data_IF_389673072491
#
_entry.id   IF_389673072491
#
_cell.length_a   1.000
_cell.length_b   1.000
_cell.length_c   1.000
_cell.angle_alpha   90.00
_cell.angle_beta   90.00
_cell.angle_gamma   90.00
#
_symmetry.space_group_name_H-M   'P 1'
#
loop_
_entity.id
_entity.type
_entity.pdbx_description
1 polymer ?
#
# COMPACT_ATOMS: atom_id res chain seq x y z
N UNK A 1 -23.36 -0.14 -3.94
CA UNK A 1 -22.40 -0.07 -2.47
C UNK A 1 -21.12 0.90 -3.19
N UNK A 2 -21.16 2.34 -2.21
CA UNK A 2 -20.23 2.87 -2.36
C UNK A 2 -19.08 1.81 -1.48
N UNK A 3 -17.86 1.76 -2.08
CA UNK A 3 -16.62 1.33 -1.62
C UNK A 3 -15.40 1.58 -2.05
N UNK A 4 -14.27 1.56 -1.19
CA UNK A 4 -12.71 1.62 -2.31
C UNK A 4 -12.65 0.35 -3.11
N UNK A 5 -12.04 0.74 -4.70
CA UNK A 5 -11.65 -0.08 -5.13
C UNK A 5 -11.01 -0.98 -5.70
N UNK A 6 -9.65 -0.59 -5.24
CA UNK A 6 -8.12 -1.16 -5.45
C UNK A 6 -7.46 0.25 -4.58
N UNK A 7 -6.33 -0.38 -5.04
CA UNK A 7 -4.93 0.80 -4.45
C UNK A 7 -4.48 1.89 -5.72
N UNK A 8 -5.08 2.68 -5.07
CA UNK A 8 -4.69 4.08 -5.89
C UNK A 8 -3.11 4.41 -5.81
N UNK A 9 -2.61 4.31 -4.51
CA UNK A 9 -0.99 4.43 -4.89
C UNK A 9 -0.55 4.13 -3.32
N UNK A 10 0.57 3.35 -3.36
CA UNK A 10 0.95 2.91 -2.02
C UNK A 10 2.57 3.69 -1.85
N UNK A 11 2.62 4.70 -0.42
CA UNK A 11 4.17 4.97 -0.61
C UNK A 11 4.95 4.42 0.22
N UNK A 12 6.35 4.13 0.39
CA UNK A 12 6.94 3.84 0.90
C UNK A 12 8.53 4.59 1.61
N UNK A 13 8.75 4.71 2.99
CA UNK A 13 9.80 5.53 2.91
C UNK A 13 10.95 4.72 2.56
N UNK A 14 11.69 5.60 2.09
CA UNK A 14 13.38 5.29 1.78
C UNK A 14 14.44 6.49 2.67
N UNK A 15 15.61 5.82 2.45
CA UNK A 15 16.71 6.67 2.60
C UNK A 15 17.23 6.41 1.41
N UNK A 16 17.04 5.90 0.26
CA UNK A 16 18.04 5.79 -1.00
C UNK A 16 16.83 5.92 -2.49
N UNK A 17 15.99 6.77 -2.74
CA UNK A 17 15.33 7.07 -3.25
C UNK A 17 15.89 6.76 -5.46
N UNK A 18 17.07 6.99 -5.18
CA UNK A 18 17.55 6.30 -6.58
C UNK A 18 17.73 4.83 -6.67
N UNK A 19 18.31 4.11 -5.75
CA UNK A 19 18.08 2.67 -5.71
C UNK A 19 16.73 2.66 -6.04
N UNK A 20 15.85 3.20 -5.33
CA UNK A 20 14.44 2.93 -5.74
C UNK A 20 13.97 2.75 -7.00
N UNK A 21 14.26 3.61 -7.38
CA UNK A 21 13.97 4.14 -8.44
C UNK A 21 14.09 3.21 -9.27
N UNK A 22 15.45 3.26 -9.38
CA UNK A 22 16.37 2.01 -10.41
C UNK A 22 15.66 0.44 -9.99
N UNK A 23 15.47 -0.01 -9.20
CA UNK A 23 15.40 -1.18 -9.07
C UNK A 23 13.95 -1.29 -9.37
N UNK A 24 13.07 -0.28 -9.21
CA UNK A 24 11.67 -0.69 -9.89
C UNK A 24 11.59 -0.38 -11.26
N UNK A 25 12.22 0.29 -11.95
CA UNK A 25 12.29 0.98 -13.19
C UNK A 25 13.00 -0.35 -13.96
N UNK A 26 14.38 -0.60 -13.81
CA UNK A 26 14.83 -1.50 -14.35
C UNK A 26 14.58 -3.22 -14.18
N UNK A 27 14.59 -3.48 -13.06
CA UNK A 27 14.37 -5.11 -12.74
C UNK A 27 12.54 -5.19 -12.66
N UNK A 28 11.91 -4.34 -12.14
CA UNK A 28 10.05 -4.69 -12.24
C UNK A 28 9.77 -3.67 -13.77
N UNK A 29 10.78 -3.17 -14.76
CA UNK A 29 9.76 -2.73 -15.47
C UNK A 29 9.32 -1.33 -15.22
N UNK A 30 8.89 -1.06 -14.25
CA UNK A 30 7.93 0.06 -13.85
C UNK A 30 8.32 1.43 -14.55
N UNK A 31 7.52 2.41 -15.04
CA UNK A 31 7.91 3.72 -15.15
C UNK A 31 8.54 4.52 -14.37
N UNK A 32 8.99 5.62 -14.17
CA UNK A 32 8.80 6.96 -13.54
C UNK A 32 8.20 7.76 -13.72
N UNK A 33 7.19 7.98 -13.20
CA UNK A 33 6.02 9.37 -13.82
C UNK A 33 6.23 10.31 -13.53
N UNK A 34 6.31 10.76 -11.66
CA UNK A 34 6.48 11.44 -11.14
C UNK A 34 7.88 11.93 -10.30
N UNK A 35 8.29 13.03 -9.72
CA UNK A 35 9.36 12.98 -9.11
C UNK A 35 9.42 14.56 -8.74
N UNK A 36 9.27 14.88 -7.30
CA UNK A 36 9.30 16.04 -6.97
C UNK A 36 10.19 16.38 -5.67
N UNK A 37 10.19 17.53 -4.81
CA UNK A 37 9.91 17.99 -3.26
C UNK A 37 8.73 17.63 -2.99
N UNK A 38 8.61 16.54 -1.51
CA UNK A 38 7.02 16.66 -0.92
C UNK A 38 6.84 17.98 -0.79
N UNK A 39 5.49 18.48 -1.41
CA UNK A 39 4.76 19.52 -0.67
C UNK A 39 4.63 19.55 0.78
N UNK A 40 4.74 20.31 1.31
CA UNK A 40 5.34 21.20 2.80
C UNK A 40 6.00 20.46 3.09
N UNK A 41 6.93 19.71 3.05
CA UNK A 41 7.69 18.81 3.95
C UNK A 41 9.16 19.36 3.71
N UNK A 42 9.54 20.07 4.23
CA UNK A 42 11.64 20.22 4.28
C UNK A 42 12.27 19.44 3.57
N UNK A 43 12.99 19.14 3.03
CA UNK A 43 13.84 18.23 2.64
C UNK A 43 13.34 16.83 2.03
N UNK A 44 12.01 17.03 1.73
CA UNK A 44 11.48 15.83 1.70
C UNK A 44 11.28 15.06 0.45
N UNK A 45 11.63 14.27 -0.48
CA UNK A 45 11.30 13.96 -1.79
C UNK A 45 10.23 12.48 -1.95
N UNK A 46 9.41 13.32 -2.91
CA UNK A 46 8.24 12.27 -3.17
C UNK A 46 8.34 11.85 -4.66
N UNK A 47 8.85 10.40 -4.94
CA UNK A 47 8.36 9.94 -6.71
C UNK A 47 6.86 9.03 -6.71
N UNK A 48 6.88 8.56 -7.84
CA UNK A 48 5.66 7.40 -8.38
C UNK A 48 6.06 7.03 -9.74
N UNK A 49 5.52 5.63 -8.95
CA UNK A 49 6.12 4.92 -10.49
C UNK A 49 4.72 4.45 -11.07
N UNK A 50 4.43 4.31 -12.53
CA UNK A 50 3.14 3.24 -12.93
C UNK A 50 3.35 2.09 -12.40
N UNK A 51 2.14 1.35 -11.27
CA UNK A 51 1.98 -0.29 -11.62
C UNK A 51 0.97 -0.06 -12.49
N UNK A 52 -0.09 0.77 -12.86
CA UNK A 52 -1.30 0.16 -13.90
C UNK A 52 -1.91 1.59 -13.75
N UNK A 53 -2.52 2.00 -14.70
CA UNK A 53 -3.62 3.19 -15.13
C UNK A 53 -4.24 3.55 -13.97
N UNK A 54 -4.44 2.86 -12.50
CA UNK A 54 -5.46 3.53 -11.87
C UNK A 54 -4.54 3.52 -9.91
N UNK A 55 -2.92 2.73 -10.89
CA UNK A 55 -2.26 1.91 -9.41
C UNK A 55 -0.97 2.88 -9.55
N UNK A 56 -0.10 4.00 -8.65
CA UNK A 56 1.04 4.36 -8.31
C UNK A 56 1.94 3.77 -7.57
N UNK A 57 2.98 2.93 -7.74
CA UNK A 57 4.30 3.15 -6.64
C UNK A 57 4.61 4.27 -6.00
N UNK A 58 4.73 4.51 -4.83
CA UNK A 58 5.87 5.98 -4.17
C UNK A 58 6.82 5.63 -3.50
N UNK A 59 7.31 6.25 -3.55
CA UNK A 59 8.51 6.38 -2.62
C UNK A 59 8.77 7.72 -1.67
N UNK A 60 9.00 7.86 -0.61
CA UNK A 60 8.61 9.23 0.12
C UNK A 60 10.59 9.50 0.92
N UNK A 61 11.41 9.61 0.41
CA UNK A 61 12.48 9.96 1.19
C UNK A 61 12.62 11.47 2.03
N UNK A 62 13.10 10.93 3.41
CA UNK A 62 13.16 12.47 4.89
C UNK A 62 14.52 12.22 4.56
N UNK A 63 15.09 13.45 5.29
CA UNK A 63 16.83 13.51 5.75
C UNK A 63 16.87 11.88 6.75
N UNK A 64 15.79 12.01 8.03
CA UNK A 64 16.42 10.95 9.17
C UNK A 64 16.05 9.97 8.77
N UNK A 65 14.96 9.57 7.56
CA UNK A 65 15.04 8.19 7.43
C UNK A 65 16.68 7.38 7.66
N UNK A 66 17.40 7.66 6.95
CA UNK A 66 18.91 7.05 6.72
C UNK A 66 19.48 7.02 7.88
N UNK A 67 19.02 7.38 9.00
CA UNK A 67 19.48 7.10 10.94
C UNK A 67 18.81 5.84 11.22
N UNK A 68 17.58 5.08 10.79
CA UNK A 68 17.00 4.45 10.97
C UNK A 68 16.94 3.02 11.06
N UNK A 69 17.71 2.46 11.56
CA UNK A 69 17.87 0.85 11.41
C UNK A 69 16.91 -0.19 10.91
N UNK A 70 17.12 -0.85 9.85
CA UNK A 70 16.31 -1.72 9.80
C UNK A 70 16.78 -3.10 10.75
N UNK A 71 15.47 -3.45 11.27
CA UNK A 71 15.35 -4.83 12.18
C UNK A 71 14.42 -6.14 12.07
N UNK A 72 15.25 -7.22 11.19
CA UNK A 72 14.24 -8.06 10.65
C UNK A 72 13.50 -8.64 12.33
N UNK A 73 12.06 -8.56 11.67
CA UNK A 73 10.89 -9.05 12.24
C UNK A 73 10.20 -7.94 13.58
N UNK A 74 11.02 -6.91 13.47
CA UNK A 74 10.29 -5.83 14.04
C UNK A 74 9.93 -4.68 13.06
N UNK A 75 11.07 -3.97 12.19
CA UNK A 75 10.75 -2.77 11.22
C UNK A 75 10.40 -3.16 10.09
N UNK A 76 10.77 -4.68 9.75
CA UNK A 76 10.80 -5.28 8.17
C UNK A 76 10.24 -6.59 8.78
N UNK A 77 9.62 -7.41 7.88
CA UNK A 77 9.39 -9.10 8.31
C UNK A 77 10.43 -9.59 7.17
N UNK A 78 11.14 -9.57 6.42
CA UNK A 78 12.04 -10.10 5.93
C UNK A 78 11.96 -11.32 4.66
N UNK A 79 10.61 -11.63 5.07
CA UNK A 79 9.71 -12.38 3.89
C UNK A 79 8.51 -12.90 4.51
N UNK A 80 7.61 -13.14 3.62
CA UNK A 80 6.35 -13.50 3.63
C UNK A 80 5.57 -14.27 5.00
N UNK A 81 6.36 -15.11 5.49
CA UNK A 81 6.02 -15.98 6.57
C UNK A 81 6.92 -15.17 7.66
N UNK A 82 7.31 -14.53 7.80
CA UNK A 82 7.96 -13.77 8.99
C UNK A 82 7.62 -12.60 10.15
N UNK A 83 7.49 -12.40 10.98
CA UNK A 83 7.03 -11.25 12.01
C UNK A 83 7.43 -9.59 11.53
N UNK A 84 6.37 -8.60 11.64
CA UNK A 84 6.34 -7.16 11.80
C UNK A 84 5.98 -6.65 12.80
N UNK A 85 6.05 -5.56 13.10
CA UNK A 85 5.25 -4.56 13.92
C UNK A 85 3.75 -4.48 12.97
N UNK A 86 3.03 -4.38 14.41
CA UNK A 86 1.42 -4.76 13.78
C UNK A 86 1.19 -3.50 13.19
N UNK A 87 0.93 -3.63 12.37
CA UNK A 87 0.13 -1.99 11.24
C UNK A 87 1.20 -1.84 10.38
N UNK A 88 2.40 -2.85 10.16
CA UNK A 88 2.85 -2.52 9.17
C UNK A 88 2.96 -3.30 7.80
N UNK A 89 3.59 -2.87 7.03
CA UNK A 89 3.20 -3.80 5.88
C UNK A 89 4.32 -4.60 5.64
N UNK A 90 3.72 -6.40 5.26
CA UNK A 90 4.59 -7.45 5.78
C UNK A 90 5.55 -7.64 4.47
N UNK A 91 4.68 -7.44 3.10
CA UNK A 91 5.11 -7.89 2.02
C UNK A 91 3.74 -6.85 0.91
N UNK A 92 4.51 -6.44 -0.13
CA UNK A 92 3.56 -6.00 -1.26
C UNK A 92 3.75 -6.99 -2.14
N UNK A 93 2.52 -7.59 -2.74
CA UNK A 93 2.22 -8.10 -4.42
C UNK A 93 1.95 -7.26 -5.43
N UNK A 94 2.13 -7.55 -6.53
CA UNK A 94 2.37 -6.90 -7.76
C UNK A 94 1.31 -8.26 -8.71
N UNK A 95 0.59 -7.68 -9.26
CA UNK A 95 -0.27 -8.48 -10.12
C UNK A 95 0.24 -8.84 -12.00
N UNK A 96 0.02 -9.52 -12.24
CA UNK A 96 0.32 -9.53 -13.50
C UNK A 96 -0.67 -10.18 -14.42
N UNK A 97 -0.75 -10.71 -15.71
CA UNK A 97 -2.64 -10.97 -15.79
C UNK A 97 -2.63 -12.34 -16.54
N UNK A 98 -1.12 -12.99 -16.76
CA UNK A 98 -1.36 -14.30 -16.97
C UNK A 98 0.17 -15.30 -16.40
N UNK A 99 -0.07 -16.25 -16.11
CA UNK A 99 1.10 -17.16 -16.03
C UNK A 99 2.19 -17.43 -16.92
N UNK A 100 2.28 -17.06 -18.31
CA UNK A 100 3.65 -16.57 -19.19
C UNK A 100 4.06 -15.33 -18.62
N UNK A 101 3.21 -14.20 -18.16
CA UNK A 101 3.89 -12.94 -17.85
C UNK A 101 4.67 -13.43 -16.59
N UNK A 102 3.80 -14.04 -15.60
CA UNK A 102 4.73 -14.10 -14.07
C UNK A 102 6.04 -15.33 -14.30
N UNK A 103 5.76 -15.81 -15.62
CA UNK A 103 7.52 -16.46 -15.71
C UNK A 103 8.34 -15.71 -16.48
N UNK A 104 7.69 -14.80 -17.77
CA UNK A 104 8.29 -13.80 -18.52
C UNK A 104 9.28 -12.90 -17.43
N UNK A 105 8.73 -12.19 -16.00
CA UNK A 105 8.80 -10.81 -15.09
C UNK A 105 9.93 -12.11 -14.59
N UNK A 106 9.90 -12.99 -13.74
CA UNK A 106 11.05 -14.05 -13.37
C UNK A 106 12.25 -13.95 -13.82
N UNK A 107 12.18 -14.32 -15.02
CA UNK A 107 13.58 -14.29 -15.89
C UNK A 107 13.67 -12.70 -16.20
N UNK A 108 13.04 -11.57 -16.45
CA UNK A 108 13.33 -10.70 -16.41
C UNK A 108 14.17 -10.09 -14.77
N UNK A 109 13.40 -10.48 -13.80
CA UNK A 109 14.56 -10.60 -12.05
C UNK A 109 15.18 -11.47 -12.37
N UNK A 110 15.33 -12.23 -12.67
CA UNK A 110 16.66 -12.56 -12.36
C UNK A 110 17.68 -12.51 -13.50
N UNK A 111 17.67 -11.86 -14.86
CA UNK A 111 18.45 -11.25 -15.44
C UNK A 111 19.22 -10.27 -14.76
N UNK A 112 18.73 -9.60 -13.92
CA UNK A 112 19.18 -8.53 -13.17
C UNK A 112 20.34 -8.86 -12.18
N UNK A 113 20.24 -10.18 -11.73
CA UNK A 113 20.85 -10.88 -10.27
C UNK A 113 20.35 -10.85 -9.43
N UNK A 114 19.15 -10.62 -9.32
CA UNK A 114 17.63 -10.61 -8.08
C UNK A 114 17.17 -12.42 -8.34
N UNK A 115 17.67 -12.96 -6.72
CA UNK A 115 16.62 -14.21 -6.41
C UNK A 115 15.20 -14.32 -6.67
N UNK A 116 14.45 -15.56 -6.91
CA UNK A 116 13.28 -15.50 -7.05
C UNK A 116 12.66 -16.69 -6.46
N UNK A 117 11.97 -16.88 -5.81
CA UNK A 117 11.57 -18.14 -5.11
C UNK A 117 10.09 -18.17 -5.83
N UNK A 118 9.92 -19.26 -6.60
CA UNK A 118 8.43 -19.89 -6.74
C UNK A 118 8.62 -19.89 -8.51
N UNK A 119 7.80 -20.66 -9.54
CA UNK A 119 6.10 -19.99 -8.99
C UNK A 119 5.52 -20.90 -7.84
N UNK A 120 4.31 -20.83 -6.86
CA UNK A 120 4.06 -21.29 -5.93
C UNK A 120 2.82 -21.12 -6.33
N UNK A 121 2.08 -22.10 -6.23
CA UNK A 121 0.47 -22.17 -6.26
C UNK A 121 -0.47 -22.25 -4.62
N UNK A 122 -0.89 -20.80 -4.08
CA UNK A 122 -1.57 -20.68 -3.21
C UNK A 122 -3.16 -21.12 -3.27
N UNK A 123 -3.54 -21.91 -4.19
CA UNK A 123 -5.32 -22.06 -4.47
C UNK A 123 -5.78 -20.83 -4.79
N UNK A 124 -5.75 -20.05 -4.29
CA UNK A 124 -6.59 -18.71 -5.26
C UNK A 124 -5.56 -17.73 -5.80
N UNK A 125 -3.97 -17.78 -6.19
CA UNK A 125 -3.39 -17.83 -7.15
C UNK A 125 -2.02 -18.28 -7.46
N UNK A 126 -1.68 -18.24 -8.32
CA UNK A 126 -0.42 -18.31 -8.08
C UNK A 126 0.72 -17.10 -8.51
N UNK A 127 2.05 -17.06 -7.70
CA UNK A 127 3.19 -16.51 -6.95
C UNK A 127 4.41 -16.21 -7.02
N UNK A 128 5.63 -16.02 -7.35
CA UNK A 128 6.76 -15.82 -6.59
C UNK A 128 7.08 -14.51 -6.31
N UNK A 129 8.07 -14.75 -4.63
CA UNK A 129 8.53 -13.93 -4.47
C UNK A 129 10.34 -14.06 -4.20
N UNK A 130 10.58 -12.46 -3.99
CA UNK A 130 12.21 -12.16 -3.93
C UNK A 130 11.73 -10.90 -3.18
N UNK A 131 13.17 -10.52 -3.27
CA UNK A 131 13.76 -9.39 -2.44
C UNK A 131 14.21 -8.03 -2.70
N UNK A 132 13.48 -6.72 -2.81
CA UNK A 132 13.89 -5.47 -2.79
C UNK A 132 14.99 -4.45 -2.44
N UNK A 133 15.06 -3.83 -2.52
CA UNK A 133 16.00 -2.64 -1.58
C UNK A 133 15.34 -2.50 -0.07
N UNK A 134 16.45 -2.03 1.07
CA UNK A 134 16.17 -1.74 1.99
C UNK A 134 14.97 -2.63 3.02
N UNK A 135 15.41 -4.45 2.06
CA UNK A 135 14.81 -5.35 2.69
C UNK A 135 12.93 -5.39 2.82
N UNK A 136 12.59 -4.71 1.79
CA UNK A 136 11.40 -4.66 1.22
C UNK A 136 11.12 -6.23 0.85
N UNK A 137 10.05 -7.15 1.32
CA UNK A 137 9.55 -8.23 0.88
C UNK A 137 8.01 -8.08 -0.68
N UNK A 138 8.65 -8.36 -1.54
CA UNK A 138 8.43 -8.31 -2.65
C UNK A 138 7.81 -9.73 -3.33
N UNK A 139 6.10 -9.65 -4.38
CA UNK A 139 5.39 -10.54 -4.85
C UNK A 139 4.98 -10.27 -6.30
N UNK A 140 5.54 -11.02 -7.37
CA UNK A 140 3.98 -10.85 -8.29
C UNK A 140 3.43 -12.46 -8.27
N UNK A 141 2.13 -11.42 -8.21
CA UNK A 141 1.46 -13.03 -8.46
C UNK A 141 0.28 -12.60 -9.92
N UNK A 142 -0.50 -14.02 -9.85
CA UNK A 142 -1.74 -14.17 -10.78
C UNK A 142 -2.77 -14.80 -10.84
N UNK A 143 -4.18 -14.61 -10.96
CA UNK A 143 -5.47 -15.57 -11.00
C UNK A 143 -6.65 -15.49 -11.78
N UNK A 144 -6.38 -16.89 -12.47
CA UNK A 144 -7.51 -16.52 -13.78
C UNK A 144 -9.12 -16.20 -13.16
N UNK A 145 -8.91 -16.19 -11.97
CA UNK A 145 -10.55 -15.52 -11.58
C UNK A 145 -10.70 -15.09 -10.21
N UNK A 146 -11.27 -14.39 -9.68
CA UNK A 146 -11.36 -13.43 -8.70
C UNK A 146 -11.86 -14.38 -7.76
N UNK A 147 -10.99 -14.11 -6.50
CA UNK A 147 -11.52 -14.93 -5.52
C UNK A 147 -12.75 -15.28 -5.19
N UNK A 148 -13.63 -16.24 -5.25
CA UNK A 148 -14.74 -16.53 -4.75
C UNK A 148 -15.15 -16.72 -3.24
N UNK A 149 -15.67 -15.85 -2.24
CA UNK A 149 -15.56 -16.36 -0.84
C UNK A 149 -16.20 -17.29 -0.50
N UNK A 150 -17.01 -17.61 -0.69
CA UNK A 150 -17.32 -19.17 -0.73
C UNK A 150 -16.79 -20.28 -0.60
N UNK A 151 -15.62 -19.98 -0.97
CA UNK A 151 -14.84 -21.07 -0.66
C UNK A 151 -13.17 -20.84 0.31
N UNK A 152 -13.54 -19.57 0.42
CA UNK A 152 -12.36 -18.92 1.15
C UNK A 152 -12.53 -18.22 2.03
N UNK A 153 -13.72 -18.25 2.51
CA UNK A 153 -14.21 -17.67 4.25
C UNK A 153 -14.06 -18.82 5.13
N UNK A 154 -13.29 -19.75 5.45
CA UNK A 154 -12.61 -20.70 6.33
C UNK A 154 -13.73 -20.26 7.91
N UNK A 155 -14.71 -20.88 8.30
CA UNK A 155 -15.14 -20.49 9.85
C UNK A 155 -14.60 -21.07 10.78
N UNK A 156 -13.32 -22.11 10.84
CA UNK A 156 -12.72 -22.42 11.79
C UNK A 156 -11.16 -21.26 12.17
N UNK A 157 -10.58 -20.54 10.85
CA UNK A 157 -10.02 -19.82 10.89
C UNK A 157 -9.95 -18.65 11.54
N UNK A 158 -11.39 -18.52 11.41
CA UNK A 158 -12.37 -16.92 11.47
C UNK A 158 -12.77 -17.10 13.30
N UNK A 159 -12.83 -17.84 13.95
CA UNK A 159 -13.27 -18.69 15.74
C UNK A 159 -11.97 -18.46 15.96
N UNK A 160 -10.91 -18.58 15.55
CA UNK A 160 -9.22 -18.59 16.55
C UNK A 160 -9.02 -17.10 16.56
N UNK A 161 -9.38 -15.97 15.51
CA UNK A 161 -9.56 -14.61 15.86
C UNK A 161 -10.95 -14.02 16.06
N UNK A 162 -11.69 -14.67 16.87
CA UNK A 162 -12.54 -13.89 17.71
C UNK A 162 -13.94 -13.67 16.37
N UNK A 163 -14.29 -13.99 15.19
CA UNK A 163 -14.99 -13.75 14.48
C UNK A 163 -15.83 -15.01 14.30
N UNK A 164 -16.97 -14.31 14.89
CA UNK A 164 -18.58 -15.60 14.96
C UNK A 164 -19.11 -15.67 13.84
N UNK A 165 -19.71 -16.91 13.21
CA UNK A 165 -20.88 -17.11 11.93
C UNK A 165 -21.38 -15.84 11.47
N UNK A 166 -22.13 -15.04 13.22
CA UNK A 166 -23.07 -14.41 12.64
C UNK A 166 -22.34 -12.50 12.46
N UNK A 167 -21.02 -12.35 12.32
CA UNK A 167 -19.97 -11.79 12.26
C UNK A 167 -19.35 -11.84 10.99
N UNK A 168 -19.24 -12.73 10.53
CA UNK A 168 -18.36 -13.09 9.18
C UNK A 168 -19.68 -13.03 8.12
N UNK A 169 -20.85 -13.37 8.31
CA UNK A 169 -22.14 -12.80 7.55
C UNK A 169 -22.51 -11.30 6.92
N UNK A 170 -22.30 -10.87 8.41
CA UNK A 170 -22.17 -9.43 8.16
C UNK A 170 -21.20 -8.55 7.37
N UNK A 171 -19.66 -9.27 7.95
CA UNK A 171 -18.80 -8.52 7.09
C UNK A 171 -18.66 -8.93 5.90
N UNK A 172 -19.10 -9.55 5.08
CA UNK A 172 -19.18 -10.79 3.78
C UNK A 172 -19.97 -9.90 3.27
N UNK A 173 -20.89 -9.07 3.70
CA UNK A 173 -21.98 -8.29 3.07
C UNK A 173 -22.15 -7.04 3.84
N UNK A 174 -20.98 -5.84 3.62
CA UNK A 174 -21.46 -4.45 4.61
C UNK A 174 -22.00 -4.01 3.83
N UNK A 175 -23.31 -3.13 5.21
CA UNK A 175 -24.60 -2.60 4.84
C UNK A 175 -24.03 -1.17 3.53
N UNK A 176 -24.78 -1.26 2.59
CA UNK A 176 -24.92 -0.07 1.77
C UNK A 176 -24.86 1.35 2.40
N UNK A 177 -23.91 2.54 2.09
CA UNK A 177 -24.07 3.44 2.44
C UNK A 177 -25.05 4.24 1.33
N UNK A 178 -25.59 5.02 1.87
CA UNK A 178 -26.57 6.15 0.59
C UNK A 178 -26.38 7.62 1.20
N UNK A 179 -25.44 8.14 0.38
CA UNK A 179 -24.88 9.45 0.69
C UNK A 179 -26.77 10.50 0.94
N UNK A 180 -26.22 11.31 2.19
CA UNK A 180 -27.69 11.70 2.52
C UNK A 180 -26.98 13.35 1.54
N UNK A 181 -28.71 14.26 1.26
CA UNK A 181 -28.23 15.63 0.31
C UNK A 181 -27.44 16.53 0.88
N UNK A 182 -27.20 16.65 2.21
CA UNK A 182 -26.23 17.31 2.91
C UNK A 182 -25.16 16.26 3.41
N UNK A 183 -23.75 16.75 3.06
CA UNK A 183 -22.69 15.96 3.65
C UNK A 183 -22.42 16.16 5.04
N UNK A 184 -22.51 14.70 5.48
CA UNK A 184 -22.06 14.35 6.62
C UNK A 184 -20.62 15.40 7.37
N UNK A 185 -21.14 16.05 8.14
CA UNK A 185 -20.22 16.88 9.08
C UNK A 185 -18.74 15.95 9.82
N UNK A 186 -17.42 16.46 10.00
CA UNK A 186 -16.71 15.70 10.65
C UNK A 186 -17.42 15.60 12.13
N UNK A 187 -17.03 13.96 12.84
CA UNK A 187 -17.56 13.93 14.15
C UNK A 187 -16.45 14.75 14.92
N UNK A 188 -17.27 15.18 16.27
CA UNK A 188 -15.90 15.81 17.48
C UNK A 188 -15.11 14.53 17.58
N UNK A 189 -13.83 14.98 18.40
CA UNK A 189 -12.84 14.32 18.53
C UNK A 189 -13.35 12.95 19.51
N UNK A 190 -13.28 12.28 19.27
CA UNK A 190 -13.60 11.08 20.05
C UNK A 190 -11.89 9.99 20.32
N UNK A 191 -11.24 10.12 21.46
CA UNK A 191 -10.10 9.71 22.09
C UNK A 191 -10.11 7.68 21.76
N UNK A 192 -11.20 7.16 21.36
CA UNK A 192 -11.26 5.71 21.20
C UNK A 192 -11.18 5.39 19.67
N UNK A 193 -11.15 6.52 18.76
CA UNK A 193 -11.48 6.49 17.41
C UNK A 193 -9.98 6.15 17.08
N UNK A 194 -9.28 5.71 15.77
CA UNK A 194 -8.36 6.20 15.37
C UNK A 194 -7.75 7.98 14.95
N UNK A 195 -6.76 8.14 14.75
CA UNK A 195 -6.15 9.30 14.79
C UNK A 195 -5.17 9.66 13.86
N UNK A 196 -5.20 10.98 13.50
CA UNK A 196 -3.82 11.12 12.84
C UNK A 196 -2.55 11.77 13.95
N UNK A 197 -1.43 11.49 13.77
CA UNK A 197 -0.60 12.21 15.07
C UNK A 197 0.01 13.49 14.79
N UNK A 198 -0.93 14.00 14.68
CA UNK A 198 -0.48 15.88 14.98
C UNK A 198 -0.49 16.36 16.04
N UNK A 199 -0.03 17.60 17.01
CA UNK A 199 -0.22 17.83 17.95
C UNK A 199 -1.63 18.54 17.80
N UNK A 200 -2.26 17.98 19.59
CA UNK A 200 -3.68 17.59 19.30
C UNK A 200 -4.32 18.79 19.18
N UNK A 201 -3.89 20.67 19.96
CA UNK A 201 -4.42 21.46 19.44
C UNK A 201 -4.71 22.19 17.67
N UNK A 202 -3.43 21.69 17.18
CA UNK A 202 -3.37 21.98 15.47
C UNK A 202 -4.57 20.96 14.65
N UNK A 203 -4.99 20.28 15.34
CA UNK A 203 -5.93 19.10 14.94
C UNK A 203 -7.00 18.63 15.20
N UNK A 204 -7.50 19.59 16.43
CA UNK A 204 -8.76 19.97 16.67
C UNK A 204 -9.07 21.06 15.92
N UNK A 205 -8.19 22.20 15.35
CA UNK A 205 -8.65 22.73 14.42
C UNK A 205 -8.70 22.55 12.94
N UNK A 206 -8.03 21.04 12.63
CA UNK A 206 -8.20 20.89 11.21
C UNK A 206 -9.56 19.91 11.40
N UNK A 207 -9.97 19.73 12.36
CA UNK A 207 -10.77 18.67 12.25
C UNK A 207 -12.12 19.66 12.11
N UNK A 208 -12.44 21.05 13.17
CA UNK A 208 -13.31 22.12 12.66
C UNK A 208 -13.08 22.56 11.39
N UNK A 209 -12.30 22.66 10.36
CA UNK A 209 -12.59 23.19 9.19
C UNK A 209 -13.34 22.43 8.16
N UNK A 210 -14.18 22.95 7.70
CA UNK A 210 -15.13 22.66 6.66
C UNK A 210 -14.55 21.88 5.67
N UNK A 211 -14.73 20.87 4.58
CA UNK A 211 -14.33 20.56 3.39
C UNK A 211 -13.74 21.66 2.23
N UNK A 212 -14.59 22.51 1.96
CA UNK A 212 -14.03 23.97 1.54
C UNK A 212 -13.00 24.66 2.34
N UNK A 213 -12.73 24.38 3.25
CA UNK A 213 -11.66 25.60 3.68
C UNK A 213 -10.20 24.71 3.52
N UNK A 214 -10.26 23.15 4.00
CA UNK A 214 -9.42 22.36 4.21
C UNK A 214 -8.97 21.99 2.10
N UNK A 215 -9.58 22.22 1.46
CA UNK A 215 -9.33 22.11 0.05
C UNK A 215 -8.37 23.60 -0.24
N UNK A 216 -9.29 24.26 -0.48
CA UNK A 216 -8.76 25.71 -0.47
C UNK A 216 -7.06 26.02 0.09
N UNK A 217 -6.94 25.21 1.24
CA UNK A 217 -5.73 25.76 2.29
C UNK A 217 -4.51 24.71 1.76
N UNK A 218 -4.61 23.89 1.50
CA UNK A 218 -4.32 22.44 1.06
C UNK A 218 -3.90 22.13 -0.75
N UNK A 219 -4.70 22.99 -1.64
CA UNK A 219 -4.29 22.73 -3.23
C UNK A 219 -2.79 23.13 -3.88
N UNK A 220 -2.81 22.37 -4.64
CA UNK A 220 -1.35 22.89 -5.04
C UNK A 220 -1.53 22.97 -6.71
N UNK A 221 -1.90 23.98 -7.06
CA UNK A 221 -2.88 24.09 -8.79
C UNK A 221 -1.29 23.33 -9.79
N UNK A 222 -0.25 24.05 -9.15
CA UNK A 222 0.78 24.12 -10.65
C UNK A 222 1.81 22.76 -10.36
N UNK A 223 1.69 22.10 -11.48
CA UNK A 223 2.97 20.73 -11.96
C UNK A 223 4.55 21.78 -11.18
N UNK A 224 5.68 20.65 -10.86
CA UNK A 224 7.24 21.16 -11.04
C UNK A 224 7.67 21.19 -11.92
N UNK A 225 6.84 21.25 -12.79
CA UNK A 225 7.86 21.52 -14.41
C UNK A 225 6.80 22.43 -15.47
N UNK A 226 7.16 23.04 -15.90
CA UNK A 226 5.96 23.87 -17.11
C UNK A 226 6.41 23.31 -18.72
#
# INVERSE_FOLDING_TARGET
MIKARGVHHIAFSTADMKKQVEFFSDVLGMPLVAIFPMHGVPGGIHCFLEGSAECLISFVQLPEIADIAIEYGKTHAGSGSLPSAPGTLQHLALVVDTDDELLALRDRIRSRGVNVLGPMDHGMCRSMYFAGPEGLSLEIATSDEPVDPKHWLDPEAAAEVGITPAMMERMAKPDAFDRPAEPVAQPPYDPAKPHMLYPKPVYEQLLAMSDQQLWDATRFSDPPVK
#
